data_IF_293416139800
#
_entry.id   IF_293416139800
#
_cell.length_a   1.000
_cell.length_b   1.000
_cell.length_c   1.000
_cell.angle_alpha   90.00
_cell.angle_beta   90.00
_cell.angle_gamma   90.00
#
_symmetry.space_group_name_H-M   'P 1'
#
loop_
_entity.id
_entity.type
_entity.pdbx_description
1 polymer ?
#
# COMPACT_ATOMS: atom_id res chain seq x y z
N UNK A 1 -2.63 2.89 -11.15
CA UNK A 1 -1.17 2.85 -11.60
C UNK A 1 0.02 3.67 -12.16
N UNK A 2 -0.73 4.73 -12.57
CA UNK A 2 0.66 5.97 -13.16
C UNK A 2 1.56 6.07 -11.74
N UNK A 3 0.08 6.52 -10.78
CA UNK A 3 1.46 7.15 -9.43
C UNK A 3 1.82 6.26 -8.19
N UNK A 4 1.51 4.64 -8.88
CA UNK A 4 2.29 3.71 -7.76
C UNK A 4 3.26 3.57 -8.94
N UNK A 5 3.38 3.49 -9.98
CA UNK A 5 4.64 3.20 -11.02
C UNK A 5 5.77 4.42 -10.46
N UNK A 6 5.26 5.65 -9.91
CA UNK A 6 6.80 6.83 -9.61
C UNK A 6 6.36 6.75 -8.60
N UNK A 7 5.78 5.88 -7.71
CA UNK A 7 5.86 5.75 -5.96
C UNK A 7 7.27 4.43 -6.08
N UNK A 8 7.03 3.53 -6.89
CA UNK A 8 8.04 2.29 -7.18
C UNK A 8 9.13 2.96 -7.79
N UNK A 9 9.80 4.04 -8.34
CA UNK A 9 10.62 4.16 -8.84
C UNK A 9 11.13 5.21 -8.01
N UNK A 10 10.66 5.50 -7.02
CA UNK A 10 10.69 6.69 -5.63
C UNK A 10 11.31 6.04 -5.08
N UNK A 11 11.42 4.70 -4.19
CA UNK A 11 11.33 4.02 -3.50
C UNK A 11 12.53 3.12 -3.66
N UNK A 12 13.16 2.70 -4.98
CA UNK A 12 14.38 2.36 -5.77
C UNK A 12 15.27 3.54 -5.42
N UNK A 13 14.98 5.18 -5.10
CA UNK A 13 16.69 5.62 -4.81
C UNK A 13 17.39 5.15 -3.73
N UNK A 14 18.76 5.39 -3.61
CA UNK A 14 19.45 4.98 -2.62
C UNK A 14 19.40 5.54 -1.48
N UNK A 15 18.61 6.31 -1.08
CA UNK A 15 17.86 6.97 -0.03
C UNK A 15 17.02 6.54 0.36
N UNK A 16 16.38 5.73 0.04
CA UNK A 16 14.95 5.10 0.12
C UNK A 16 15.08 3.80 0.09
N UNK A 17 15.99 2.96 -0.81
CA UNK A 17 15.89 1.83 -1.08
C UNK A 17 16.57 0.60 0.36
N UNK A 18 17.15 0.94 1.13
CA UNK A 18 17.39 0.42 1.93
C UNK A 18 16.44 0.36 3.35
N UNK A 19 15.79 0.88 3.29
CA UNK A 19 14.73 1.27 4.33
C UNK A 19 13.29 0.27 4.28
N UNK A 20 12.51 -0.11 5.51
CA UNK A 20 11.45 -0.60 5.00
C UNK A 20 10.47 0.49 5.74
N UNK A 21 9.17 0.21 4.79
CA UNK A 21 8.11 0.75 4.40
C UNK A 21 6.91 -0.07 4.80
N UNK A 22 5.76 0.42 5.46
CA UNK A 22 4.11 0.15 5.72
C UNK A 22 3.69 0.68 4.93
N UNK A 23 2.34 -0.23 4.61
CA UNK A 23 1.52 0.26 3.46
C UNK A 23 0.06 -0.23 4.34
N UNK A 24 -0.56 0.95 4.45
CA UNK A 24 -1.49 1.03 5.42
C UNK A 24 -3.09 1.37 4.73
N UNK A 25 -4.24 0.73 4.43
CA UNK A 25 -5.05 0.70 3.95
C UNK A 25 -6.50 1.26 4.75
N UNK A 26 -7.38 2.03 4.19
CA UNK A 26 -8.15 3.05 4.77
C UNK A 26 -9.71 2.86 4.29
N UNK A 27 -10.45 2.02 5.06
CA UNK A 27 -12.24 2.52 4.49
C UNK A 27 -12.69 3.85 5.46
N UNK A 28 -13.79 4.27 4.38
CA UNK A 28 -14.68 5.22 5.60
C UNK A 28 -15.29 4.48 6.73
N UNK A 29 -16.14 5.15 7.34
CA UNK A 29 -16.95 4.53 8.67
C UNK A 29 -18.34 3.29 7.91
N UNK A 30 -18.58 3.79 6.81
CA UNK A 30 -19.50 2.60 6.28
C UNK A 30 -18.97 0.89 6.29
N UNK A 31 -19.89 -0.09 6.93
CA UNK A 31 -19.87 -1.32 7.04
C UNK A 31 -19.15 -1.34 8.54
N UNK A 32 -19.16 -2.27 9.13
CA UNK A 32 -18.56 -3.28 10.20
C UNK A 32 -17.37 -3.07 10.66
N UNK A 33 -16.39 -2.73 11.62
CA UNK A 33 -15.27 -3.08 11.79
C UNK A 33 -14.40 -3.66 11.48
N UNK A 34 -15.32 -5.30 11.66
CA UNK A 34 -14.13 -6.28 10.91
C UNK A 34 -14.63 -6.14 9.25
N UNK A 35 -15.10 -5.88 8.58
CA UNK A 35 -15.57 -5.96 7.39
C UNK A 35 -14.10 -4.64 6.76
N UNK A 36 -14.50 -3.81 7.17
CA UNK A 36 -13.57 -2.41 7.01
C UNK A 36 -12.14 -2.71 7.67
N UNK A 37 -11.74 -3.37 8.56
CA UNK A 37 -10.53 -4.07 8.51
C UNK A 37 -9.87 -5.08 7.85
N UNK A 38 -10.87 -6.03 6.76
CA UNK A 38 -10.41 -6.95 6.45
C UNK A 38 -10.25 -6.17 4.58
N UNK A 39 -11.16 -4.99 4.32
CA UNK A 39 -11.07 -4.56 3.28
C UNK A 39 -9.67 -3.79 3.22
N UNK A 40 -9.24 -2.91 4.93
CA UNK A 40 -8.15 -2.32 4.42
C UNK A 40 -6.75 -3.23 4.21
N UNK A 41 -6.70 -4.14 4.80
CA UNK A 41 -6.00 -5.33 4.45
C UNK A 41 -5.66 -5.77 3.42
N UNK A 42 -6.85 -5.82 2.92
CA UNK A 42 -6.98 -6.41 0.85
C UNK A 42 -6.40 -5.35 -0.12
N UNK A 43 -6.86 -4.14 0.46
CA UNK A 43 -5.79 -2.89 -0.43
C UNK A 43 -4.87 -2.59 -0.26
N UNK A 44 -4.68 -2.39 1.63
CA UNK A 44 -2.67 -2.87 1.35
C UNK A 44 -2.21 -3.71 0.71
N UNK A 45 -2.11 -4.96 0.97
CA UNK A 45 -2.08 -5.90 0.37
C UNK A 45 -1.89 -5.70 -0.99
N UNK A 46 -2.61 -5.77 -2.06
CA UNK A 46 -2.55 -5.54 -3.14
C UNK A 46 -2.04 -4.33 -3.73
N UNK A 47 -1.90 -3.12 -3.26
CA UNK A 47 -0.83 -2.19 -3.32
C UNK A 47 0.82 -2.79 -3.26
N UNK A 48 0.78 -3.68 -2.34
CA UNK A 48 2.27 -3.90 -1.87
C UNK A 48 2.91 -5.30 -3.01
N UNK A 49 1.74 -5.91 -3.50
CA UNK A 49 2.11 -6.78 -4.35
C UNK A 49 2.51 -6.07 -5.97
N UNK A 50 1.73 -5.36 -5.92
CA UNK A 50 2.05 -4.03 -7.57
C UNK A 50 3.36 -3.55 -7.24
N UNK A 51 3.63 -3.29 -5.87
CA UNK A 51 4.89 -2.79 -6.13
C UNK A 51 6.56 -3.42 -5.92
N UNK A 52 6.03 -4.82 -5.28
CA UNK A 52 7.26 -5.97 -5.30
C UNK A 52 6.69 -6.83 -7.00
N UNK A 53 6.29 -5.96 -7.99
CA UNK A 53 6.17 -6.84 -9.06
C UNK A 53 7.05 -6.39 -9.92
#
# INVERSE_FOLDING_TARGET
MRELDKLGQALTALQLKDMTWVIEGHTDAAGGNLYNQALSEEWAQAAREYLIA
#
